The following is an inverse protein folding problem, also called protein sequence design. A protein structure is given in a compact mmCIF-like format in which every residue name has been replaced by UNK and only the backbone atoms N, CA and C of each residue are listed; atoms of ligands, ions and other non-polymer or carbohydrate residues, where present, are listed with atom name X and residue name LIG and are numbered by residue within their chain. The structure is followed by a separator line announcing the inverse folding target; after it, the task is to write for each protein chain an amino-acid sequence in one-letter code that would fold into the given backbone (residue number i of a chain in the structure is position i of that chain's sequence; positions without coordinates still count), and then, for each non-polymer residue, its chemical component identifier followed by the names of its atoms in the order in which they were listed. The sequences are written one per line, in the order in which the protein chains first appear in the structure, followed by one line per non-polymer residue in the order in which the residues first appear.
data_IF_646136874128
#
_entry.id   IF_646136874128
#
_cell.length_a   1.000
_cell.length_b   1.000
_cell.length_c   1.000
_cell.angle_alpha   90.00
_cell.angle_beta   90.00
_cell.angle_gamma   90.00
#
_symmetry.space_group_name_H-M   'P 1'
#
loop_
_entity.id
_entity.type
_entity.pdbx_description
1 polymer ?
#
# COMPACT_ATOMS: atom_id res chain seq x y z
N UNK A 1 -18.09 -11.61 -13.22
CA UNK A 1 -16.56 -11.35 -12.12
C UNK A 1 -16.84 -10.59 -10.52
N UNK A 2 -16.61 -11.07 -9.87
CA UNK A 2 -17.08 -10.76 -8.57
C UNK A 2 -16.10 -9.60 -7.33
N UNK A 3 -16.86 -8.70 -8.42
CA UNK A 3 -16.14 -7.64 -7.54
C UNK A 3 -16.19 -7.35 -5.71
N UNK A 4 -15.41 -8.16 -5.56
CA UNK A 4 -15.02 -8.16 -3.76
C UNK A 4 -14.97 -7.03 -3.29
N UNK A 5 -15.73 -6.40 -2.70
CA UNK A 5 -15.71 -4.96 -2.22
C UNK A 5 -14.36 -4.76 -1.01
N UNK A 6 -14.08 -3.95 -1.47
CA UNK A 6 -12.13 -4.16 -0.29
C UNK A 6 -13.36 -3.44 1.21
N UNK A 7 -12.98 -4.36 1.58
CA UNK A 7 -13.34 -3.99 3.67
C UNK A 7 -12.61 -2.63 3.61
N UNK A 8 -13.09 -2.27 5.08
CA UNK A 8 -12.57 -0.91 5.44
C UNK A 8 -11.41 -0.98 5.83
N UNK A 9 -10.69 -1.50 6.06
CA UNK A 9 -8.78 -1.64 5.89
C UNK A 9 -8.34 -1.74 4.86
N UNK A 10 -8.89 -2.92 3.70
CA UNK A 10 -8.02 -2.60 2.75
C UNK A 10 -8.12 -0.74 1.91
N UNK A 11 -9.12 -0.51 2.14
CA UNK A 11 -9.89 0.48 1.13
C UNK A 11 -9.30 1.82 2.06
N UNK A 12 -8.81 1.94 3.21
CA UNK A 12 -7.96 3.02 3.65
C UNK A 12 -5.94 3.11 3.38
N UNK A 13 -5.91 1.33 3.12
CA UNK A 13 -4.54 1.71 2.95
C UNK A 13 -4.72 1.59 1.55
N UNK A 14 -5.25 1.29 0.07
CA UNK A 14 -5.24 1.56 -0.54
C UNK A 14 -5.57 3.01 -1.29
N UNK A 15 -6.42 4.12 -0.15
CA UNK A 15 -6.82 5.26 -0.29
C UNK A 15 -5.61 6.15 0.09
N UNK A 16 -4.82 5.92 1.19
CA UNK A 16 -3.07 5.70 1.49
C UNK A 16 -2.35 5.86 0.45
N UNK A 17 -2.30 4.75 -0.08
CA UNK A 17 -0.81 4.04 -0.91
C UNK A 17 -0.97 5.01 -2.39
N UNK A 18 -2.62 5.44 -2.98
CA UNK A 18 -2.71 5.87 -3.92
C UNK A 18 -2.52 7.87 -4.07
N UNK A 19 -3.21 8.23 -3.31
CA UNK A 19 -2.14 9.24 -2.47
C UNK A 19 -0.57 9.52 -2.68
N UNK A 20 -0.22 9.02 -1.93
CA UNK A 20 1.35 8.86 -1.86
C UNK A 20 2.02 8.29 -3.17
N UNK A 21 1.60 7.51 -4.08
CA UNK A 21 2.10 7.73 -5.91
C UNK A 21 1.51 8.69 -6.31
N UNK A 22 0.34 9.20 -5.93
CA UNK A 22 0.23 10.41 -6.71
C UNK A 22 0.68 11.56 -6.14
N UNK A 23 1.12 11.81 -5.44
CA UNK A 23 2.41 13.31 -4.91
C UNK A 23 3.61 13.01 -5.06
N UNK A 24 4.61 11.43 -5.11
CA UNK A 24 5.36 11.32 -5.27
C UNK A 24 5.79 11.38 -7.24
N UNK A 25 4.77 11.26 -7.47
CA UNK A 25 4.58 11.62 -9.50
C UNK A 25 4.67 13.11 -9.29
N UNK A 26 3.90 13.87 -9.18
CA UNK A 26 3.32 15.31 -9.35
C UNK A 26 5.21 16.12 -9.01
N UNK A 27 5.98 15.22 -7.81
CA UNK A 27 7.04 15.98 -7.24
C UNK A 27 8.56 15.65 -7.76
N UNK A 28 8.23 14.13 -8.67
CA UNK A 28 9.45 14.09 -9.41
C UNK A 28 9.51 13.36 -10.72
N UNK A 29 8.61 13.05 -11.39
CA UNK A 29 8.46 12.36 -12.31
C UNK A 29 6.63 13.34 -13.22
N UNK A 30 7.11 14.01 -13.02
CA UNK A 30 4.91 15.24 -13.66
C UNK A 30 4.85 14.18 -14.93
N UNK A 31 5.80 14.34 -15.80
CA UNK A 31 5.79 13.73 -17.33
C UNK A 31 5.22 12.36 -17.29
N UNK A 32 5.42 11.38 -16.31
CA UNK A 32 5.38 9.61 -16.63
C UNK A 32 4.18 9.59 -15.67
N UNK A 33 2.70 10.37 -15.21
CA UNK A 33 1.54 9.84 -15.04
C UNK A 33 1.09 8.65 -15.72
N UNK A 34 1.24 7.61 -16.91
CA UNK A 34 0.65 6.10 -16.90
C UNK A 34 1.75 5.41 -16.22
N UNK A 35 2.89 5.51 -16.27
CA UNK A 35 4.02 4.38 -15.00
C UNK A 35 3.26 4.77 -13.80
N UNK A 36 2.98 5.75 -13.10
CA UNK A 36 2.32 5.87 -11.71
C UNK A 36 0.82 5.24 -11.78
N UNK A 37 -0.13 5.76 -12.79
CA UNK A 37 -0.80 4.72 -12.71
C UNK A 37 -1.05 3.26 -12.95
N UNK A 38 -0.28 2.91 -13.57
CA UNK A 38 0.10 1.38 -13.69
C UNK A 38 0.25 1.14 -12.88
N UNK A 39 1.18 1.91 -11.74
CA UNK A 39 1.47 1.42 -10.22
C UNK A 39 0.61 1.14 -9.31
N UNK A 40 -0.89 2.37 -9.64
CA UNK A 40 -1.85 2.37 -8.64
C UNK A 40 -2.75 1.63 -8.74
N UNK A 41 -2.99 0.98 -10.01
CA UNK A 41 -3.76 0.04 -10.44
C UNK A 41 -2.83 -1.81 -10.09
N UNK A 42 -2.11 -1.39 -10.26
CA UNK A 42 -1.24 -3.26 -9.82
C UNK A 42 -1.43 -2.93 -8.39
N UNK A 43 -1.02 -1.80 -7.49
CA UNK A 43 -1.34 -1.90 -6.30
C UNK A 43 -2.62 -2.30 -5.49
N UNK A 44 -3.77 -1.88 -6.12
CA UNK A 44 -5.12 -2.05 -5.89
C UNK A 44 -5.49 -3.46 -6.08
N UNK A 45 -4.93 -4.06 -7.50
CA UNK A 45 -5.51 -5.39 -7.85
C UNK A 45 -4.72 -5.93 -6.68
N UNK A 46 -3.72 -6.08 -6.08
CA UNK A 46 -2.90 -7.10 -4.70
C UNK A 46 -3.92 -6.64 -3.63
N UNK A 47 -4.20 -5.38 -3.32
CA UNK A 47 -5.27 -5.03 -2.11
C UNK A 47 -6.41 -5.98 -2.21
N UNK A 48 -7.19 -6.70 -3.72
CA UNK A 48 -8.34 -6.79 -3.84
C UNK A 48 -8.04 -8.70 -3.53
N UNK A 49 -7.02 -8.87 -4.14
CA UNK A 49 -6.41 -10.60 -3.84
C UNK A 49 -5.74 -10.78 -2.52
N UNK A 50 -5.66 -9.69 -1.23
CA UNK A 50 -4.50 -10.23 -0.20
C UNK A 50 -4.71 -11.05 0.62
N UNK A 51 -4.03 -11.77 0.39
CA UNK A 51 -4.29 -13.44 1.36
C UNK A 51 -4.67 -13.03 2.89
N UNK A 52 -4.43 -11.91 3.80
CA UNK A 52 -4.94 -11.71 5.11
C UNK A 52 -5.83 -10.57 5.20
N UNK A 53 -6.44 -10.43 4.02
CA UNK A 53 -7.83 -9.95 3.60
C UNK A 53 -7.84 -8.71 4.69
N UNK A 54 -9.14 -7.91 5.48
CA UNK A 54 -8.95 -7.39 6.87
C UNK A 54 -7.98 -7.55 7.56
N UNK A 55 -7.49 -8.52 8.09
CA UNK A 55 -6.24 -8.80 9.22
C UNK A 55 -4.74 -8.59 8.75
N UNK A 56 -5.09 -7.72 6.87
CA UNK A 56 -3.87 -7.08 6.74
C UNK A 56 -2.79 -5.99 7.80
N UNK A 57 -1.44 -6.80 7.79
CA UNK A 57 -0.57 -6.24 8.75
C UNK A 57 -0.09 -4.64 7.76
N UNK A 58 0.39 -4.13 8.06
CA UNK A 58 0.86 -2.76 7.29
C UNK A 58 1.99 -3.66 6.20
N UNK A 59 1.84 -2.99 5.01
CA UNK A 59 2.63 -3.40 3.85
C UNK A 59 3.81 -3.60 3.58
N UNK A 60 4.64 -3.00 4.52
CA UNK A 60 6.19 -3.03 4.69
C UNK A 60 6.68 -4.05 5.89
N UNK A 61 5.44 -4.51 6.73
CA UNK A 61 5.69 -5.62 7.67
C UNK A 61 4.77 -6.85 7.04
N UNK A 62 4.45 -7.00 5.61
CA UNK A 62 3.69 -8.26 5.36
C UNK A 62 4.55 -9.66 4.95
N UNK A 63 4.00 -10.31 5.70
CA UNK A 63 5.38 -11.45 5.89
C UNK A 63 5.11 -12.63 4.67
N UNK A 64 4.38 -11.83 3.49
CA UNK A 64 4.02 -12.79 1.69
C UNK A 64 5.03 -11.48 1.18
N UNK A 65 5.63 -12.03 0.42
CA UNK A 65 6.07 -11.44 -0.84
C UNK A 65 4.88 -11.01 -2.05
N UNK A 66 4.29 -10.11 -1.63
CA UNK A 66 3.16 -9.63 -2.39
C UNK A 66 3.48 -9.08 -3.70
N UNK A 67 4.76 -7.93 -3.73
CA UNK A 67 4.62 -7.08 -4.64
C UNK A 67 5.80 -8.05 -6.06
N UNK A 68 5.70 -8.25 -7.10
CA UNK A 68 6.75 -8.18 -8.12
C UNK A 68 8.01 -7.38 -7.76
N UNK A 69 9.46 -7.96 -7.83
CA UNK A 69 10.53 -7.19 -7.45
C UNK A 69 10.51 -6.18 -7.90
N UNK A 70 10.32 -5.25 -9.20
CA UNK A 70 10.60 -4.16 -9.91
C UNK A 70 9.42 -3.43 -9.07
N UNK A 71 7.87 -3.33 -9.30
CA UNK A 71 6.80 -2.37 -8.54
C UNK A 71 7.37 -2.53 -7.20
N UNK A 72 8.08 -3.12 -6.45
CA UNK A 72 8.29 -3.27 -4.96
C UNK A 72 9.41 -2.45 -4.74
N UNK A 73 10.60 -1.95 -5.45
CA UNK A 73 11.89 -0.83 -5.38
C UNK A 73 10.85 0.17 -5.89
N UNK A 74 9.98 0.69 -6.80
CA UNK A 74 9.25 1.82 -7.20
C UNK A 74 8.35 2.05 -5.48
N UNK A 75 7.52 0.90 -5.16
CA UNK A 75 6.66 1.79 -4.09
C UNK A 75 7.10 1.73 -3.17
N UNK A 76 8.29 1.14 -2.41
CA UNK A 76 9.51 1.65 -1.25
C UNK A 76 9.95 2.90 -1.25
N UNK A 77 10.20 3.84 -2.96
CA UNK A 77 11.12 4.82 -3.05
C UNK A 77 9.96 6.19 -3.18
N UNK A 78 8.25 5.83 -3.30
CA UNK A 78 7.40 5.85 -2.94
C UNK A 78 7.17 6.52 -1.61
N UNK A 79 6.96 5.43 -0.87
CA UNK A 79 6.61 5.30 0.51
C UNK A 79 7.66 5.82 1.05
N UNK A 80 9.09 6.05 1.22
CA UNK A 80 10.00 6.49 1.60
C UNK A 80 10.43 8.00 1.63
N UNK A 81 9.83 8.55 0.22
CA UNK A 81 9.42 10.03 -0.29
C UNK A 81 7.99 10.53 -0.02
N UNK A 82 7.53 9.96 0.24
CA UNK A 82 5.81 10.64 0.77
C UNK A 82 5.74 10.03 2.01
N UNK A 83 5.40 8.58 2.70
CA UNK A 83 5.29 9.20 4.09
C UNK A 83 5.79 9.79 5.18
N UNK A 84 7.08 10.41 5.58
CA UNK A 84 7.38 11.37 6.23
C UNK A 84 6.41 13.20 5.45
N UNK A 85 5.92 13.01 4.28
CA UNK A 85 5.34 13.98 3.71
C UNK A 85 4.09 14.26 3.83
N UNK A 86 3.45 13.25 3.71
CA UNK A 86 2.05 12.86 4.23
C UNK A 86 1.53 13.30 5.47
N UNK A 87 2.51 13.86 6.20
CA UNK A 87 2.48 14.30 7.89
C UNK A 87 1.78 15.68 7.50
N UNK A 88 2.15 16.47 6.60
CA UNK A 88 1.28 18.05 6.53
C UNK A 88 0.38 17.71 5.46
N UNK A 89 0.08 17.04 4.55
CA UNK A 89 -0.98 17.23 4.00
C UNK A 89 -2.15 16.41 3.69
N UNK A 90 -2.06 15.40 5.32
CA UNK A 90 -3.24 14.79 5.44
C UNK A 90 -2.54 14.02 6.75
N UNK A 91 -2.68 14.93 8.03
CA UNK A 91 -1.97 14.76 9.30
C UNK A 91 -2.80 13.31 9.68
N UNK A 92 -4.29 13.08 9.99
CA UNK A 92 -4.94 12.36 10.55
C UNK A 92 -4.76 10.87 9.70
N UNK A 93 -5.01 10.77 8.30
CA UNK A 93 -4.76 9.67 7.61
C UNK A 93 -2.94 8.70 8.03
N UNK A 94 -1.95 9.42 8.56
CA UNK A 94 -0.59 9.37 8.21
C UNK A 94 -0.65 8.73 9.71
N UNK A 95 -1.32 9.72 10.46
CA UNK A 95 -1.14 9.19 12.31
C UNK A 95 -1.81 7.79 12.34
N UNK A 96 -2.83 7.65 11.26
CA UNK A 96 -3.64 6.00 10.82
C UNK A 96 -2.48 5.10 10.66
N UNK A 97 -1.90 5.38 9.62
CA UNK A 97 -0.50 4.39 8.87
C UNK A 97 0.40 4.16 9.69
N UNK A 98 0.85 5.44 10.76
CA UNK A 98 2.23 5.13 10.97
C UNK A 98 1.93 4.40 13.10
N UNK A 99 0.41 4.23 13.36
CA UNK A 99 -0.19 3.84 14.06
C UNK A 99 -0.37 2.33 13.68
N UNK A 100 -0.80 1.95 11.81
CA UNK A 100 -1.10 0.79 11.74
C UNK A 100 0.70 0.06 11.52
N UNK A 101 1.42 0.61 11.12
CA UNK A 101 3.20 -0.17 11.17
C UNK A 101 3.60 -0.83 13.03
N UNK A 102 2.81 -0.04 13.71
CA UNK A 102 2.93 -0.26 15.05
C UNK A 102 2.19 -1.59 15.65
N UNK A 103 1.55 -1.74 14.69
CA UNK A 103 0.91 -3.84 14.54
C UNK A 103 1.88 -4.70 13.98
N UNK A 104 2.04 -5.67 15.65
CA UNK A 104 2.65 -6.91 14.17
C UNK A 104 1.74 -7.85 13.68
N UNK A 105 3.21 -8.55 12.50
CA UNK A 105 2.14 -9.32 11.51
C UNK A 105 1.33 -10.21 12.00
N UNK A 106 0.21 -11.09 11.68
CA UNK A 106 -0.20 -12.32 12.06
C UNK A 106 0.76 -13.14 11.75
N UNK A 107 0.45 -14.17 12.43
CA UNK A 107 1.14 -15.48 12.59
C UNK A 107 0.70 -16.06 10.92
N UNK A 108 1.41 -16.67 10.11
CA UNK A 108 1.32 -17.79 8.68
C UNK A 108 0.57 -18.61 9.16
N UNK A 109 -0.24 -19.10 9.37
CA UNK A 109 -1.01 -20.18 9.12
C UNK A 109 -0.17 -21.10 8.76
N UNK A 110 0.55 -21.99 9.80
CA UNK A 110 1.35 -23.02 9.50
C UNK A 110 0.44 -24.20 8.25
N UNK A 111 0.87 -23.90 6.98
CA UNK A 111 0.61 -25.39 6.31
C UNK A 111 0.75 -26.80 6.82
N UNK A 112 -0.04 -27.35 7.48
CA UNK A 112 0.10 -28.79 7.56
C UNK A 112 0.51 -29.64 6.46
N UNK A 113 1.66 -29.81 6.74
CA UNK A 113 2.05 -31.06 5.62
C UNK A 113 1.65 -32.49 5.77
#
# INVERSE_FOLDING_TARGET
MNKKELGPRRRRELKTVSLMIQRYQQANAPQENERYLQLAEYAKKRLERCYFQERKPACQKCPIHCYQPAQREEIKAVMRWAGPRMLRYAPLTTLWHLLDELRPAPPLRKKHR
#
